data_IF_334768605772
#
_entry.id   IF_334768605772
#
_cell.length_a   1.000
_cell.length_b   1.000
_cell.length_c   1.000
_cell.angle_alpha   90.00
_cell.angle_beta   90.00
_cell.angle_gamma   90.00
#
_symmetry.space_group_name_H-M   'P 1'
#
loop_
_entity.id
_entity.type
_entity.pdbx_description
1 polymer ?
#
# COMPACT_ATOMS: atom_id res chain seq x y z
N UNK A 1 -20.98 -1.74 16.94
CA UNK A 1 -20.20 -0.59 16.02
C UNK A 1 -19.75 -1.73 14.87
N UNK A 2 -20.42 -1.39 13.76
CA UNK A 2 -20.18 -2.34 12.48
C UNK A 2 -18.55 -2.13 11.80
N UNK A 3 -18.25 -1.03 11.80
CA UNK A 3 -16.94 -0.73 11.10
C UNK A 3 -15.84 -0.88 12.42
N UNK A 4 -15.51 -1.23 13.32
CA UNK A 4 -14.63 -0.72 14.32
C UNK A 4 -13.89 -2.20 14.34
N UNK A 5 -13.85 -3.16 13.58
CA UNK A 5 -12.74 -4.18 13.48
C UNK A 5 -12.49 -3.47 12.13
N UNK A 6 -13.00 -3.26 11.30
CA UNK A 6 -12.31 -2.70 9.98
C UNK A 6 -11.16 -1.48 10.33
N UNK A 7 -11.12 -0.74 11.01
CA UNK A 7 -10.54 0.24 11.83
C UNK A 7 -9.21 -0.25 12.05
N UNK A 8 -9.46 -1.35 13.13
CA UNK A 8 -8.61 -2.30 13.76
C UNK A 8 -7.84 -3.22 12.60
N UNK A 9 -8.19 -3.44 12.00
CA UNK A 9 -7.65 -3.86 10.72
C UNK A 9 -6.91 -2.81 9.84
N UNK A 10 -6.68 -1.80 10.01
CA UNK A 10 -6.56 -0.65 9.34
C UNK A 10 -5.36 -0.12 9.98
N UNK A 11 -5.34 -0.63 11.43
CA UNK A 11 -4.31 0.04 12.52
C UNK A 11 -3.32 -1.03 11.98
N UNK A 12 -3.57 -2.42 12.24
CA UNK A 12 -2.54 -3.55 11.46
C UNK A 12 -2.13 -3.67 10.40
N UNK A 13 -2.88 -2.80 9.61
CA UNK A 13 -2.08 -2.58 8.29
C UNK A 13 -1.40 -1.77 8.15
N UNK A 14 -1.22 -0.64 9.21
CA UNK A 14 -0.18 0.66 9.44
C UNK A 14 0.80 -0.28 10.30
N UNK A 15 0.80 -1.29 11.26
CA UNK A 15 1.70 -1.56 11.85
C UNK A 15 3.03 -2.65 11.03
N UNK A 16 1.82 -3.30 10.35
CA UNK A 16 2.86 -4.37 9.58
C UNK A 16 3.56 -3.32 8.04
N UNK A 17 2.84 -2.68 8.09
CA UNK A 17 3.74 -1.56 6.69
C UNK A 17 5.14 -0.89 7.54
N UNK A 18 5.07 -0.60 8.36
CA UNK A 18 5.86 -0.14 9.39
C UNK A 18 7.07 -0.70 9.66
N UNK A 19 6.68 -1.97 10.32
CA UNK A 19 7.29 -3.22 10.61
C UNK A 19 8.37 -3.89 9.46
N UNK A 20 7.50 -3.50 8.12
CA UNK A 20 7.93 -4.42 7.00
C UNK A 20 9.01 -3.21 6.42
N UNK A 21 8.73 -2.45 6.16
CA UNK A 21 9.94 -1.04 6.06
C UNK A 21 11.13 -1.00 6.72
N UNK A 22 10.63 -0.96 8.23
CA UNK A 22 12.05 -0.85 9.52
C UNK A 22 12.93 -2.59 8.77
N UNK A 23 12.33 -3.45 8.22
CA UNK A 23 12.75 -4.49 8.37
C UNK A 23 13.60 -4.57 7.19
N UNK A 24 12.95 -4.16 5.80
CA UNK A 24 13.52 -3.59 4.67
C UNK A 24 14.94 -2.90 5.04
N UNK A 25 15.23 -1.56 5.87
CA UNK A 25 15.54 -0.74 6.09
C UNK A 25 16.98 -1.08 6.92
N UNK A 26 16.77 -1.96 7.91
CA UNK A 26 17.91 -3.07 8.34
C UNK A 26 18.20 -3.98 7.67
N UNK A 27 17.64 -4.78 6.93
CA UNK A 27 18.41 -5.74 5.89
C UNK A 27 19.42 -4.82 4.76
N UNK A 28 19.45 -3.57 4.65
CA UNK A 28 20.36 -2.88 3.89
C UNK A 28 20.43 -2.86 2.54
N UNK A 29 19.80 -4.18 2.14
CA UNK A 29 20.10 -4.47 0.33
C UNK A 29 19.34 -3.10 -0.38
N UNK A 30 18.42 -2.61 -0.04
CA UNK A 30 17.92 -1.43 -1.06
C UNK A 30 18.89 -0.34 -0.98
N UNK A 31 19.44 -0.13 0.31
CA UNK A 31 20.72 1.16 0.52
C UNK A 31 21.74 0.75 -0.47
N UNK A 32 21.82 -0.80 -0.07
CA UNK A 32 23.20 -1.17 -0.33
C UNK A 32 23.43 -1.21 -2.32
N UNK A 33 22.22 -1.34 -2.80
CA UNK A 33 22.06 -1.18 -4.28
C UNK A 33 21.93 0.02 -5.00
N UNK A 34 21.39 1.39 -3.95
CA UNK A 34 21.62 2.75 -4.30
C UNK A 34 23.21 3.06 -4.07
N UNK A 35 23.85 2.41 -3.26
CA UNK A 35 25.45 2.83 -2.83
C UNK A 35 26.48 2.26 -3.64
N UNK A 36 25.71 1.58 -4.42
CA UNK A 36 26.56 0.18 -5.42
C UNK A 36 26.64 0.88 -6.88
N UNK A 37 25.54 2.40 -6.84
CA UNK A 37 25.54 2.79 -8.22
C UNK A 37 27.00 4.47 -8.00
N UNK A 38 27.43 4.32 -8.52
CA UNK A 38 28.52 5.92 -8.76
C UNK A 38 27.71 6.80 -9.35
N UNK A 39 27.86 7.76 -8.49
CA UNK A 39 27.69 9.31 -8.99
C UNK A 39 25.94 9.06 -9.04
N UNK A 40 25.28 8.74 -7.79
CA UNK A 40 23.83 8.62 -7.92
C UNK A 40 23.31 10.35 -7.89
N UNK A 41 22.66 9.92 -8.86
CA UNK A 41 21.45 11.55 -9.87
C UNK A 41 19.76 11.12 -9.07
N UNK A 42 19.24 12.22 -8.70
CA UNK A 42 17.94 12.21 -8.67
C UNK A 42 16.87 11.47 -9.70
N UNK A 43 17.88 11.13 -11.28
CA UNK A 43 17.11 10.64 -12.44
C UNK A 43 17.72 8.91 -12.60
N UNK A 44 18.25 8.56 -11.54
CA UNK A 44 18.75 7.53 -11.35
C UNK A 44 17.59 6.21 -11.86
N UNK A 45 17.81 5.16 -12.38
CA UNK A 45 16.71 3.88 -12.64
C UNK A 45 16.57 3.22 -11.36
N UNK A 46 17.36 3.17 -10.55
CA UNK A 46 17.46 2.95 -9.30
C UNK A 46 16.32 3.06 -8.10
N UNK A 47 15.67 4.58 -8.03
CA UNK A 47 14.68 4.76 -7.69
C UNK A 47 13.49 4.44 -8.18
N UNK A 48 13.37 4.17 -9.54
CA UNK A 48 12.13 3.17 -10.07
C UNK A 48 11.68 1.93 -9.58
N UNK A 49 13.28 1.03 -9.47
CA UNK A 49 13.19 -0.22 -8.62
C UNK A 49 12.81 -0.22 -7.52
N UNK A 50 13.49 1.10 -6.20
CA UNK A 50 12.88 0.95 -5.38
C UNK A 50 11.43 1.35 -5.38
N UNK A 51 10.65 2.29 -5.95
CA UNK A 51 9.14 2.45 -5.80
C UNK A 51 8.73 1.37 -6.17
N UNK A 52 9.28 0.57 -7.12
CA UNK A 52 8.53 -1.06 -7.73
C UNK A 52 8.39 -1.77 -6.59
N UNK A 53 9.38 -2.02 -5.75
CA UNK A 53 9.50 -2.41 -4.82
C UNK A 53 8.63 -2.05 -3.29
N UNK A 54 8.45 -0.86 -3.03
CA UNK A 54 7.80 -0.55 -1.75
C UNK A 54 6.47 -0.57 -2.46
N UNK A 55 5.78 -0.22 -3.43
CA UNK A 55 4.53 -0.21 -3.93
C UNK A 55 4.43 -1.30 -4.07
N UNK A 56 5.02 -2.70 -4.47
CA UNK A 56 4.66 -3.99 -4.15
C UNK A 56 4.49 -4.48 -2.78
N UNK A 57 5.05 -4.37 -1.91
CA UNK A 57 4.71 -4.91 -0.79
C UNK A 57 3.98 -4.24 0.06
N UNK A 58 3.35 -2.49 -0.25
CA UNK A 58 2.31 -2.13 0.26
C UNK A 58 1.18 -2.65 -0.75
N UNK A 59 0.92 -3.48 -1.82
CA UNK A 59 -0.29 -3.81 -2.27
C UNK A 59 -0.08 -5.46 -1.68
N UNK A 60 0.83 -5.74 -1.64
CA UNK A 60 0.73 -7.42 -0.93
C UNK A 60 -0.02 -7.20 -0.05
N UNK A 61 0.74 -6.45 1.21
CA UNK A 61 0.45 -6.25 2.81
C UNK A 61 -1.73 -5.90 2.74
N UNK A 62 -1.69 -4.84 1.40
CA UNK A 62 -3.22 -4.26 1.82
C UNK A 62 -4.17 -5.77 1.23
N UNK A 63 -3.86 -6.29 0.02
CA UNK A 63 -4.51 -7.70 -0.35
C UNK A 63 -4.76 -8.39 0.74
N UNK A 64 -3.33 -9.35 1.75
CA UNK A 64 -2.99 -9.62 2.82
C UNK A 64 -4.47 -9.63 4.03
N UNK A 65 -4.70 -8.03 4.50
CA UNK A 65 -5.08 -7.26 4.90
C UNK A 65 -6.79 -7.60 5.16
N UNK A 66 -6.76 -7.52 3.47
CA UNK A 66 -8.17 -7.40 3.13
C UNK A 66 -8.83 -8.99 2.92
N UNK A 67 -7.93 -9.90 2.30
CA UNK A 67 -8.10 -11.00 2.77
C UNK A 67 -8.45 -11.81 4.25
N UNK A 68 -7.52 -11.41 5.24
CA UNK A 68 -7.37 -11.54 6.43
C UNK A 68 -8.66 -11.26 7.07
N UNK A 69 -9.28 -9.74 6.88
CA UNK A 69 -10.75 -9.03 7.09
C UNK A 69 -11.67 -9.94 6.75
N UNK A 70 -11.73 -10.45 5.61
CA UNK A 70 -13.12 -11.24 5.22
C UNK A 70 -12.77 -12.15 5.42
N UNK A 71 -11.71 -13.15 5.93
CA UNK A 71 -11.72 -14.34 6.12
C UNK A 71 -12.19 -14.92 8.07
N UNK A 72 -12.25 -14.03 8.56
CA UNK A 72 -11.69 -13.70 10.09
C UNK A 72 -13.52 -13.39 10.24
N UNK A 73 -14.27 -12.36 9.53
CA UNK A 73 -15.47 -11.53 9.66
C UNK A 73 -15.91 -11.74 8.63
N UNK A 74 -16.53 -13.26 8.17
CA UNK A 74 -17.28 -13.18 7.16
C UNK A 74 -18.82 -12.38 6.99
N UNK A 75 -19.53 -12.09 8.39
CA UNK A 75 -20.33 -11.55 8.79
C UNK A 75 -20.34 -9.65 8.84
N UNK A 76 -19.30 -9.42 8.76
CA UNK A 76 -19.48 -8.08 9.03
C UNK A 76 -18.86 -7.47 7.55
N UNK A 77 -19.68 -6.35 7.42
CA UNK A 77 -19.92 -5.74 6.05
C UNK A 77 -18.59 -5.67 4.86
N UNK A 78 -18.00 -5.76 4.19
CA UNK A 78 -17.16 -5.92 3.03
C UNK A 78 -17.94 -5.19 1.75
N UNK A 79 -18.05 -3.80 2.51
CA UNK A 79 -18.14 -2.31 1.62
C UNK A 79 -17.28 -1.25 1.14
N UNK A 80 -17.41 -0.31 0.47
CA UNK A 80 -16.51 0.18 0.39
C UNK A 80 -16.49 1.38 1.67
N UNK A 81 -17.14 1.54 2.55
CA UNK A 81 -16.75 1.93 4.26
C UNK A 81 -16.06 0.94 4.57
N UNK A 82 -15.98 -0.05 4.43
CA UNK A 82 -14.98 -1.21 5.63
C UNK A 82 -13.92 -0.97 4.61
N UNK A 83 -13.46 -1.18 3.35
CA UNK A 83 -12.30 -0.75 2.69
C UNK A 83 -11.50 0.71 3.05
N UNK A 84 -12.62 1.53 3.18
CA UNK A 84 -12.10 3.34 3.53
C UNK A 84 -11.72 3.07 4.98
N UNK A 85 -11.87 2.60 5.60
CA UNK A 85 -11.88 2.42 7.47
C UNK A 85 -10.68 1.67 7.33
N UNK A 86 -10.48 0.43 6.90
CA UNK A 86 -9.17 0.14 6.60
C UNK A 86 -8.20 0.47 6.02
N UNK A 87 -8.45 1.68 4.98
CA UNK A 87 -7.33 2.22 4.11
C UNK A 87 -6.58 3.67 5.25
N UNK A 88 -7.40 4.07 6.10
CA UNK A 88 -7.69 5.19 6.59
C UNK A 88 -6.50 5.65 7.71
N UNK A 89 -6.19 4.28 8.92
CA UNK A 89 -4.91 4.38 9.23
C UNK A 89 -3.45 4.30 8.93
N UNK A 90 -2.97 3.77 7.67
CA UNK A 90 -1.74 4.00 7.36
C UNK A 90 -1.89 5.06 6.56
N UNK A 91 -2.79 5.77 5.54
CA UNK A 91 -3.43 6.88 4.68
C UNK A 91 -2.86 7.91 5.73
N UNK A 92 -3.59 8.17 6.58
CA UNK A 92 -3.11 9.58 7.77
C UNK A 92 -1.62 9.23 8.35
N UNK A 93 -1.05 8.02 8.83
CA UNK A 93 0.09 8.06 9.13
C UNK A 93 1.47 8.12 8.17
N UNK A 94 1.01 7.72 7.20
CA UNK A 94 1.93 8.38 6.04
C UNK A 94 1.78 10.33 5.43
N UNK A 95 0.61 10.26 5.68
CA UNK A 95 0.53 11.77 5.39
C UNK A 95 0.81 12.84 6.14
N UNK A 96 0.91 12.35 7.32
CA UNK A 96 1.85 12.73 8.96
C UNK A 96 3.00 13.01 9.07
N UNK A 97 3.58 12.00 8.49
CA UNK A 97 5.20 11.69 8.72
C UNK A 97 5.97 11.84 7.19
N UNK A 98 5.10 11.47 6.31
CA UNK A 98 5.97 12.10 4.81
C UNK A 98 5.50 13.52 4.05
N UNK A 99 4.27 13.87 4.47
CA UNK A 99 3.66 15.06 3.89
C UNK A 99 2.97 14.49 2.80
N UNK A 100 2.87 15.69 1.75
CA UNK A 100 2.23 15.47 0.48
C UNK A 100 3.42 15.79 -0.26
N UNK A 101 4.26 15.65 -1.02
CA UNK A 101 5.26 15.97 -1.89
C UNK A 101 5.29 15.02 -3.44
N UNK A 102 4.67 15.94 -4.75
CA UNK A 102 4.39 15.60 -5.76
C UNK A 102 5.47 16.59 -6.09
N UNK A 103 6.32 15.29 -6.23
CA UNK A 103 7.92 15.74 -7.40
C UNK A 103 7.77 14.64 -8.15
N UNK A 104 6.93 14.58 -9.46
CA UNK A 104 6.85 13.91 -10.65
C UNK A 104 8.39 14.40 -12.04
N UNK A 105 8.88 15.24 -11.66
CA UNK A 105 9.99 15.69 -12.45
C UNK A 105 11.62 14.75 -12.52
N UNK A 106 11.77 14.37 -10.84
CA UNK A 106 12.72 13.22 -11.09
C UNK A 106 12.11 11.80 -10.54
N UNK A 107 13.30 11.24 -10.87
CA UNK A 107 12.96 9.47 -10.51
C UNK A 107 12.52 9.08 -8.97
N UNK A 108 13.32 10.09 -8.39
CA UNK A 108 13.76 9.84 -6.98
C UNK A 108 12.22 10.32 -6.43
N UNK A 109 11.70 11.40 -6.58
CA UNK A 109 10.11 12.14 -6.16
C UNK A 109 8.99 11.35 -6.72
N UNK A 110 8.99 11.11 -8.06
CA UNK A 110 8.62 10.04 -8.06
C UNK A 110 7.90 8.61 -7.24
N UNK A 111 9.53 8.20 -7.04
CA UNK A 111 9.64 7.12 -6.27
C UNK A 111 8.86 7.01 -5.06
N UNK A 112 8.80 8.15 -4.47
CA UNK A 112 8.16 8.88 -2.93
C UNK A 112 6.55 9.01 -3.38
N UNK A 113 6.37 9.66 -4.50
CA UNK A 113 4.63 10.02 -4.92
C UNK A 113 4.21 8.77 -5.21
N UNK A 114 5.04 7.64 -5.54
CA UNK A 114 4.17 6.34 -5.91
C UNK A 114 3.68 5.97 -4.61
N UNK A 115 5.08 5.51 -3.75
CA UNK A 115 5.06 4.89 -2.46
C UNK A 115 3.93 6.08 -1.65
N UNK A 116 3.90 6.78 -1.39
CA UNK A 116 2.71 7.60 -0.61
C UNK A 116 1.50 7.19 -1.36
N UNK A 117 1.40 7.15 -2.73
CA UNK A 117 0.01 7.24 -3.41
C UNK A 117 -0.44 5.60 -3.31
N UNK A 118 0.70 4.72 -3.19
CA UNK A 118 -0.11 3.08 -2.96
C UNK A 118 -0.38 3.24 -1.73
N UNK A 119 0.64 3.39 -0.35
CA UNK A 119 0.53 4.22 1.02
C UNK A 119 -1.56 4.20 0.80
N UNK A 120 -1.76 5.06 0.42
CA UNK A 120 -3.17 6.11 0.98
C UNK A 120 -4.00 5.41 0.05
N UNK A 121 -3.83 4.62 -1.33
CA UNK A 121 -4.96 3.67 -2.03
C UNK A 121 -4.67 2.48 -2.03
N UNK A 122 -3.97 2.09 -1.64
CA UNK A 122 -3.24 0.46 -2.20
C UNK A 122 -4.81 -0.48 -2.07
N UNK A 123 -5.53 -0.65 -0.41
CA UNK A 123 -6.37 -1.06 -0.21
C UNK A 123 -7.32 -0.88 -0.97
N UNK A 124 -7.95 0.24 -1.31
CA UNK A 124 -8.67 0.91 -2.59
C UNK A 124 -9.16 0.38 -3.42
N UNK A 125 -7.50 0.22 -4.18
CA UNK A 125 -7.18 -0.25 -5.28
C UNK A 125 -7.42 -1.78 -5.56
N UNK A 126 -6.92 -2.80 -4.42
CA UNK A 126 -7.08 -4.06 -4.46
C UNK A 126 -8.58 -4.30 -4.74
N UNK A 127 -9.19 -3.40 -3.24
CA UNK A 127 -10.85 -3.58 -3.29
C UNK A 127 -12.04 -3.82 -4.51
N UNK A 128 -11.64 -2.46 -5.72
CA UNK A 128 -11.90 -2.16 -6.61
C UNK A 128 -11.84 -3.11 -7.45
N UNK A 129 -10.63 -4.15 -7.79
CA UNK A 129 -10.63 -4.98 -8.28
C UNK A 129 -11.26 -6.28 -7.79
N UNK A 130 -10.92 -6.60 -7.08
CA UNK A 130 -11.97 -7.64 -6.91
C UNK A 130 -13.71 -7.42 -6.86
N UNK A 131 -14.06 -6.58 -6.83
CA UNK A 131 -15.36 -5.86 -6.63
C UNK A 131 -15.45 -6.03 -8.62
N UNK A 132 -14.91 -5.61 -9.20
CA UNK A 132 -14.60 -6.13 -10.82
C UNK A 132 -14.74 -7.15 -11.02
N UNK A 133 -13.79 -7.83 -10.41
CA UNK A 133 -13.68 -9.53 -10.89
C UNK A 133 -15.13 -10.20 -10.54
N UNK A 134 -15.84 -10.25 -9.35
CA UNK A 134 -17.34 -10.65 -9.24
C UNK A 134 -18.22 -10.05 -10.01
N UNK A 135 -17.83 -9.03 -10.33
CA UNK A 135 -19.31 -8.34 -11.48
C UNK A 135 -19.33 -9.19 -12.74
N UNK A 136 -17.96 -9.26 -12.98
CA UNK A 136 -17.60 -9.98 -14.60
C UNK A 136 -18.29 -11.73 -14.47
N UNK A 137 -17.74 -12.13 -13.17
CA UNK A 137 -18.41 -13.64 -13.43
C UNK A 137 -19.90 -13.77 -13.57
N UNK A 138 -20.55 -12.82 -12.81
CA UNK A 138 -22.02 -13.04 -12.28
C UNK A 138 -22.60 -12.30 -13.96
N UNK A 139 -22.18 -11.90 -14.66
CA UNK A 139 -22.78 -11.25 -16.31
C UNK A 139 -22.00 -12.20 -17.06
N UNK A 140 -20.82 -13.22 -17.23
CA UNK A 140 -20.62 -14.49 -17.72
C UNK A 140 -21.34 -15.64 -17.52
N UNK A 141 -22.44 -15.49 -16.71
CA UNK A 141 -23.39 -16.60 -15.73
C UNK A 141 -24.98 -16.86 -16.25
N UNK A 142 -25.12 -15.77 -16.70
CA UNK A 142 -26.37 -15.23 -17.00
C UNK A 142 -26.88 -15.39 -18.07
#
# INVERSE_FOLDING_TARGET
MKYLPALGFGALLAVLSFTSFALVASAGYMLDLLKAIPNITDNNFAYLWLAAHDASLLILLSGLVLYCYHRFFPRLPYDWFAAVFIQMPLGLAVLVLDGISLNLLSFKGFALTLTTFTASFGVLIIFWLLQRSVKRKHTNNA
#
